data_IF_577295364291
#
_entry.id   IF_577295364291
#
_cell.length_a   1.000
_cell.length_b   1.000
_cell.length_c   1.000
_cell.angle_alpha   90.00
_cell.angle_beta   90.00
_cell.angle_gamma   90.00
#
_symmetry.space_group_name_H-M   'P 1'
#
loop_
_entity.id
_entity.type
_entity.pdbx_description
1 polymer ?
#
# COMPACT_ATOMS: atom_id res chain seq x y z
N UNK A 1 37.10 -45.56 -2.96
CA UNK A 1 37.23 -44.53 -3.49
C UNK A 1 36.39 -44.37 -4.80
N UNK A 2 35.86 -43.45 -5.25
CA UNK A 2 34.88 -42.78 -6.22
C UNK A 2 34.29 -42.30 -5.94
N UNK A 3 33.88 -41.33 -5.53
CA UNK A 3 32.58 -40.28 -5.03
C UNK A 3 32.52 -40.00 -6.50
N UNK A 4 30.86 -39.99 -7.04
CA UNK A 4 30.35 -39.51 -7.95
C UNK A 4 28.71 -38.28 -7.12
N UNK A 5 28.62 -37.34 -8.35
CA UNK A 5 27.52 -36.82 -8.37
C UNK A 5 26.61 -36.09 -6.81
N UNK A 6 27.32 -35.12 -6.61
CA UNK A 6 26.51 -34.08 -6.03
C UNK A 6 25.26 -33.67 -6.95
N UNK A 7 24.38 -34.16 -5.80
CA UNK A 7 22.89 -34.19 -6.29
C UNK A 7 22.58 -32.70 -5.76
N UNK A 8 22.61 -31.66 -6.50
CA UNK A 8 22.30 -30.10 -6.09
C UNK A 8 20.89 -29.89 -5.11
N UNK A 9 20.86 -29.45 -4.05
CA UNK A 9 19.26 -28.94 -3.34
C UNK A 9 18.70 -28.25 -4.55
N UNK A 10 17.66 -28.91 -4.35
CA UNK A 10 16.67 -27.73 -5.33
C UNK A 10 16.57 -26.62 -4.51
N UNK A 11 16.69 -25.87 -5.21
CA UNK A 11 16.23 -24.08 -5.13
C UNK A 11 15.89 -23.92 -3.67
N UNK A 12 16.27 -23.33 -2.74
CA UNK A 12 16.13 -22.64 -1.60
C UNK A 12 15.24 -21.76 -2.02
N UNK A 13 13.83 -21.20 -2.25
CA UNK A 13 13.26 -19.74 -2.74
C UNK A 13 12.68 -19.69 -4.03
N UNK A 14 12.40 -20.52 -5.27
CA UNK A 14 11.74 -20.64 -5.86
C UNK A 14 10.25 -20.83 -6.01
N UNK A 15 9.48 -19.88 -5.99
CA UNK A 15 7.65 -20.34 -6.71
C UNK A 15 7.90 -21.69 -7.53
N UNK A 16 7.15 -22.56 -7.68
CA UNK A 16 6.87 -23.45 -8.26
C UNK A 16 5.51 -22.44 -10.00
N UNK A 17 5.99 -23.33 -10.74
CA UNK A 17 5.38 -22.36 -12.25
C UNK A 17 4.14 -22.48 -11.57
N UNK A 18 2.85 -23.63 -11.04
CA UNK A 18 1.70 -23.16 -10.61
C UNK A 18 1.53 -22.25 -9.38
N UNK A 19 2.41 -22.41 -8.65
CA UNK A 19 2.49 -21.24 -6.97
C UNK A 19 2.82 -19.80 -8.43
N UNK A 20 3.32 -19.36 -9.16
CA UNK A 20 3.43 -18.31 -9.83
C UNK A 20 2.47 -17.74 -10.50
N UNK A 21 1.87 -18.79 -11.02
CA UNK A 21 0.03 -18.72 -11.99
C UNK A 21 -0.91 -18.02 -10.72
N UNK A 22 -0.89 -19.00 -9.52
CA UNK A 22 -1.79 -18.89 -8.45
C UNK A 22 -1.74 -17.42 -8.33
N UNK A 23 -0.47 -16.79 -7.80
CA UNK A 23 0.45 -15.68 -7.43
C UNK A 23 -0.25 -14.69 -8.21
N UNK A 24 -0.33 -14.61 -9.65
CA UNK A 24 -0.53 -13.92 -10.68
C UNK A 24 -2.23 -13.66 -10.45
N UNK A 25 -2.80 -14.64 -10.70
CA UNK A 25 -4.54 -14.25 -10.77
C UNK A 25 -4.73 -13.59 -9.51
N UNK A 26 -4.10 -14.38 -8.12
CA UNK A 26 -4.75 -13.73 -6.62
C UNK A 26 -4.34 -11.80 -6.74
N UNK A 27 -2.79 -11.96 -7.90
CA UNK A 27 -2.62 -10.21 -7.34
C UNK A 27 -3.20 -9.25 -7.97
N UNK A 28 -4.11 -9.57 -9.48
CA UNK A 28 -5.24 -9.55 -10.56
C UNK A 28 -6.31 -8.64 -9.41
N UNK A 29 -6.92 -10.15 -8.97
CA UNK A 29 -7.76 -10.03 -8.27
C UNK A 29 -7.86 -8.99 -6.70
N UNK A 30 -7.11 -8.96 -5.97
CA UNK A 30 -5.86 -7.79 -5.35
C UNK A 30 -6.46 -6.72 -6.00
N UNK A 31 -5.71 -6.24 -6.55
CA UNK A 31 -5.59 -5.01 -7.52
C UNK A 31 -7.25 -4.37 -7.81
N UNK A 32 -8.11 -5.35 -8.36
CA UNK A 32 -9.18 -5.07 -8.78
C UNK A 32 -10.13 -4.64 -7.65
N UNK A 33 -9.91 -5.27 -6.40
CA UNK A 33 -10.47 -5.15 -4.88
C UNK A 33 -10.23 -4.46 -4.68
N UNK A 34 -8.90 -3.68 -4.15
CA UNK A 34 -8.12 -2.37 -4.39
C UNK A 34 -9.07 -1.23 -4.87
N UNK A 35 -9.11 -1.16 -6.18
CA UNK A 35 -9.36 0.07 -6.90
C UNK A 35 -10.92 0.18 -6.71
N UNK A 36 -11.65 -0.54 -6.73
CA UNK A 36 -13.11 -0.64 -6.20
C UNK A 36 -12.88 -0.10 -4.40
N UNK A 37 -12.40 -0.94 -3.68
CA UNK A 37 -12.40 -0.12 -2.17
C UNK A 37 -12.10 1.35 -2.20
N UNK A 38 -11.13 2.15 -3.34
CA UNK A 38 -10.19 3.39 -3.07
C UNK A 38 -11.73 3.94 -3.95
N UNK A 39 -12.51 3.41 -5.05
CA UNK A 39 -13.48 4.09 -5.47
C UNK A 39 -14.57 4.49 -4.64
N UNK A 40 -14.98 3.26 -3.88
CA UNK A 40 -16.20 3.55 -2.86
C UNK A 40 -15.81 4.27 -1.51
N UNK A 41 -14.30 4.82 -1.43
CA UNK A 41 -13.96 5.59 -0.06
C UNK A 41 -13.29 6.70 -0.59
N UNK A 42 -14.18 8.05 -0.86
CA UNK A 42 -13.44 9.22 -1.39
C UNK A 42 -12.94 9.70 -0.48
N UNK A 43 -13.14 9.74 1.20
CA UNK A 43 -12.24 10.42 2.22
C UNK A 43 -10.74 9.62 1.94
N UNK A 44 -9.97 8.96 1.29
CA UNK A 44 -9.35 8.43 1.15
C UNK A 44 -8.17 9.25 0.12
N UNK A 45 -8.60 9.64 -0.60
CA UNK A 45 -7.97 10.36 -1.99
C UNK A 45 -7.78 12.21 -1.18
N UNK A 46 -8.82 12.65 -0.29
CA UNK A 46 -8.91 13.84 0.20
C UNK A 46 -7.51 13.49 1.09
N UNK A 47 -7.85 12.64 1.87
CA UNK A 47 -6.74 12.32 3.57
C UNK A 47 -5.71 12.23 2.79
N UNK A 48 -5.23 11.43 1.68
CA UNK A 48 -3.98 11.22 1.27
C UNK A 48 -3.19 12.74 -0.12
N UNK A 49 -4.18 13.23 -0.34
CA UNK A 49 -4.32 14.42 -1.20
C UNK A 49 -3.70 15.82 -0.09
N UNK A 50 -4.60 15.75 1.07
CA UNK A 50 -3.90 16.99 2.18
C UNK A 50 -2.35 16.53 2.89
N UNK A 51 -2.58 15.08 3.27
CA UNK A 51 -1.30 14.35 3.66
C UNK A 51 0.12 14.99 2.73
N UNK A 52 0.12 14.78 1.43
CA UNK A 52 0.81 15.03 0.34
C UNK A 52 0.82 16.48 0.09
N UNK A 53 0.07 17.06 0.06
CA UNK A 53 0.02 18.83 0.54
C UNK A 53 1.03 19.03 1.72
N UNK A 54 0.69 18.73 2.24
CA UNK A 54 1.49 19.35 3.82
C UNK A 54 3.22 18.89 3.77
N UNK A 55 3.06 17.29 2.88
CA UNK A 55 4.64 16.89 2.95
C UNK A 55 5.29 17.71 2.09
N UNK A 56 4.32 18.17 0.62
CA UNK A 56 5.31 19.59 -0.12
C UNK A 56 5.77 20.39 0.29
N UNK A 57 4.58 20.95 1.23
CA UNK A 57 4.97 22.32 2.04
C UNK A 57 5.69 22.53 3.25
N UNK A 58 5.79 21.33 3.76
CA UNK A 58 6.48 21.48 5.52
C UNK A 58 8.21 20.92 4.83
N UNK A 59 8.33 19.79 3.63
CA UNK A 59 9.25 18.89 3.71
C UNK A 59 9.88 18.73 4.83
N UNK A 60 9.43 17.57 5.31
CA UNK A 60 9.76 17.21 6.49
C UNK A 60 11.34 16.54 6.28
N UNK A 61 12.13 16.24 7.63
CA UNK A 61 13.28 15.53 6.94
C UNK A 61 12.76 13.95 7.25
N UNK A 62 12.32 13.53 8.25
CA UNK A 62 11.41 12.09 8.69
C UNK A 62 10.12 12.19 7.83
N UNK A 63 10.23 11.52 6.57
CA UNK A 63 8.37 11.39 6.13
C UNK A 63 7.45 10.35 7.27
N UNK A 64 8.40 9.71 7.71
CA UNK A 64 7.36 7.93 8.58
C UNK A 64 6.98 8.44 9.49
N UNK A 65 8.57 9.58 10.41
CA UNK A 65 7.49 10.27 11.82
C UNK A 65 6.30 11.28 11.51
N UNK A 66 6.29 12.10 10.44
CA UNK A 66 5.61 13.10 10.33
C UNK A 66 3.76 11.97 9.52
N UNK A 67 4.65 10.88 8.69
CA UNK A 67 2.96 10.20 8.46
C UNK A 67 2.41 9.53 9.94
N UNK A 68 3.22 8.97 10.92
CA UNK A 68 2.83 8.51 11.90
C UNK A 68 1.92 9.58 12.95
N UNK A 69 2.09 10.94 12.86
CA UNK A 69 2.07 12.38 13.79
C UNK A 69 0.27 12.71 12.62
N UNK A 70 0.48 12.59 11.26
CA UNK A 70 -0.53 13.32 11.01
C UNK A 70 -1.56 11.91 11.13
N UNK A 71 -1.54 10.61 10.93
CA UNK A 71 -2.64 9.52 10.67
C UNK A 71 -2.90 8.88 12.17
N UNK A 72 -2.28 9.49 13.02
CA UNK A 72 -2.57 8.78 14.99
C UNK A 72 -3.19 10.16 14.84
N UNK A 73 -3.48 11.28 14.29
CA UNK A 73 -4.37 12.38 15.09
C UNK A 73 -5.99 11.83 15.20
N UNK A 74 -6.25 12.01 16.42
CA UNK A 74 -7.59 11.51 16.01
C UNK A 74 -8.49 12.29 16.20
N UNK A 75 -8.32 13.53 15.61
CA UNK A 75 -8.88 14.10 14.87
C UNK A 75 -9.01 14.68 13.30
N UNK A 76 -7.96 14.00 12.87
CA UNK A 76 -8.32 13.84 11.24
C UNK A 76 -9.84 13.68 10.63
N UNK A 77 -10.61 12.58 11.20
CA UNK A 77 -11.70 12.13 10.35
C UNK A 77 -12.65 13.13 10.48
N UNK A 78 -12.89 14.11 11.29
CA UNK A 78 -13.51 15.29 11.69
C UNK A 78 -12.81 16.46 10.37
N UNK A 79 -11.86 16.68 10.25
CA UNK A 79 -11.21 17.66 9.19
C UNK A 79 -11.12 16.85 8.01
N UNK A 80 -10.94 15.90 8.01
CA UNK A 80 -11.59 15.40 6.24
C UNK A 80 -13.08 15.21 6.14
N UNK A 81 -13.48 14.80 6.76
CA UNK A 81 -15.36 15.26 6.79
C UNK A 81 -15.45 16.69 6.47
N UNK A 82 -14.95 17.50 6.98
CA UNK A 82 -15.38 18.64 6.75
C UNK A 82 -14.70 19.28 5.48
N UNK A 83 -13.52 18.26 5.15
CA UNK A 83 -13.24 19.25 3.71
C UNK A 83 -13.92 18.35 2.43
N UNK A 84 -14.40 17.26 3.17
CA UNK A 84 -15.20 16.41 1.82
C UNK A 84 -16.74 17.38 1.41
N UNK A 85 -17.18 18.14 2.76
CA UNK A 85 -18.50 18.63 2.40
C UNK A 85 -18.24 20.29 1.65
N UNK A 86 -17.11 20.69 2.23
CA UNK A 86 -16.67 21.94 1.53
C UNK A 86 -16.09 21.72 -0.05
N UNK A 87 -16.37 20.83 -0.65
CA UNK A 87 -15.71 20.55 -1.85
C UNK A 87 -16.86 19.86 -2.50
N UNK A 88 -18.25 19.87 -1.64
CA UNK A 88 -19.21 19.55 -2.82
C UNK A 88 -20.11 20.75 -3.06
N UNK A 89 -19.50 22.25 -2.71
CA UNK A 89 -20.50 23.08 -2.52
C UNK A 89 -19.30 24.49 -4.17
#
# INVERSE_FOLDING_TARGET
MAGSGGSGNPEVGGLSAEQQEKLQHFKVQLRNDNERYLKSHPELDVMVGDFLGNVLLKRPTDIHEFAADYFSNPNLPVVIASKMKGNME
#
